data_IF_980787030157
#
_entry.id   IF_980787030157
#
_cell.length_a   1.000
_cell.length_b   1.000
_cell.length_c   1.000
_cell.angle_alpha   90.00
_cell.angle_beta   90.00
_cell.angle_gamma   90.00
#
_symmetry.space_group_name_H-M   'P 1'
#
loop_
_entity.id
_entity.type
_entity.pdbx_description
1 polymer ?
#
# COMPACT_ATOMS: atom_id res chain seq x y z
N UNK A 1 14.08 -40.46 43.07
CA UNK A 1 13.85 -39.96 41.52
C UNK A 1 14.44 -38.46 41.86
N UNK A 2 14.98 -37.72 42.35
CA UNK A 2 15.23 -36.88 41.99
C UNK A 2 16.69 -36.17 41.40
N UNK A 3 16.99 -36.86 41.14
CA UNK A 3 18.97 -37.04 40.99
C UNK A 3 18.83 -37.32 38.85
N UNK A 4 17.87 -38.35 38.65
CA UNK A 4 18.04 -38.63 37.03
C UNK A 4 17.48 -37.64 36.35
N UNK A 5 16.38 -36.77 36.47
CA UNK A 5 15.65 -35.96 35.78
C UNK A 5 16.17 -34.63 35.67
N UNK A 6 16.77 -34.52 37.12
CA UNK A 6 17.97 -32.74 36.89
C UNK A 6 18.87 -33.23 35.74
N UNK A 7 19.59 -34.32 35.64
CA UNK A 7 20.53 -34.45 34.04
C UNK A 7 20.09 -34.58 32.99
N UNK A 8 18.81 -35.11 32.74
CA UNK A 8 18.39 -35.53 31.21
C UNK A 8 18.47 -34.13 30.51
N UNK A 9 18.32 -32.80 31.25
CA UNK A 9 18.77 -31.69 30.46
C UNK A 9 20.03 -31.29 29.40
N UNK A 10 20.63 -32.03 30.45
CA UNK A 10 22.21 -32.61 29.57
C UNK A 10 22.52 -33.35 28.43
N UNK A 11 21.56 -34.30 28.56
CA UNK A 11 21.43 -34.71 27.33
C UNK A 11 20.63 -34.16 25.99
N UNK A 12 20.02 -33.12 26.08
CA UNK A 12 19.71 -32.61 25.08
C UNK A 12 20.69 -31.77 24.15
N UNK A 13 20.39 -32.30 22.92
CA UNK A 13 21.26 -31.71 21.82
C UNK A 13 21.58 -30.28 21.54
N UNK A 14 22.90 -29.91 21.59
CA UNK A 14 23.03 -28.25 22.01
C UNK A 14 22.21 -27.60 21.42
N UNK A 15 21.64 -27.47 19.73
CA UNK A 15 20.88 -26.46 19.30
C UNK A 15 19.12 -26.52 20.53
N UNK A 16 19.16 -27.48 21.33
CA UNK A 16 18.03 -27.40 22.07
C UNK A 16 18.31 -26.88 23.81
N UNK A 17 19.49 -27.02 24.06
CA UNK A 17 19.92 -26.42 25.50
C UNK A 17 19.07 -25.50 26.05
N UNK A 18 19.21 -24.18 24.87
CA UNK A 18 18.19 -23.41 24.95
C UNK A 18 16.92 -22.67 25.35
N UNK A 19 16.17 -24.37 25.42
CA UNK A 19 14.82 -24.07 25.88
C UNK A 19 14.74 -24.53 26.91
N UNK A 20 14.44 -23.12 27.46
CA UNK A 20 14.37 -23.37 29.16
C UNK A 20 12.95 -23.01 29.55
N UNK A 21 11.90 -23.19 28.84
CA UNK A 21 10.22 -23.02 29.28
C UNK A 21 9.46 -23.55 28.12
N UNK A 22 8.13 -24.23 28.87
CA UNK A 22 7.54 -24.37 27.75
C UNK A 22 7.05 -23.91 26.62
N UNK A 23 6.83 -22.32 26.66
CA UNK A 23 7.18 -21.00 25.93
C UNK A 23 8.03 -21.46 24.78
N UNK A 24 9.45 -21.63 25.20
CA UNK A 24 11.02 -21.84 24.12
C UNK A 24 9.89 -22.79 23.04
N UNK A 25 9.47 -24.15 23.62
CA UNK A 25 9.72 -25.28 23.36
C UNK A 25 8.24 -25.49 22.31
N UNK A 26 7.45 -24.68 22.46
CA UNK A 26 6.07 -24.16 21.97
C UNK A 26 6.58 -23.21 20.67
N UNK A 27 7.00 -22.65 20.71
CA UNK A 27 8.38 -21.48 19.95
C UNK A 27 9.01 -22.25 18.41
N UNK A 28 9.76 -23.12 19.45
CA UNK A 28 10.52 -24.33 18.43
C UNK A 28 9.86 -25.08 18.05
N UNK A 29 8.12 -25.53 18.12
CA UNK A 29 7.55 -26.96 17.20
C UNK A 29 7.01 -25.77 16.45
N UNK A 30 6.33 -24.42 16.79
CA UNK A 30 5.65 -23.58 16.19
C UNK A 30 6.90 -23.02 14.92
N UNK A 31 7.83 -23.00 14.86
CA UNK A 31 8.93 -22.80 13.81
C UNK A 31 9.13 -23.78 12.83
N UNK A 32 9.01 -25.28 13.40
CA UNK A 32 8.97 -26.16 12.59
C UNK A 32 8.08 -26.51 11.51
N UNK A 33 6.32 -26.24 12.10
CA UNK A 33 5.77 -26.15 10.98
C UNK A 33 5.54 -25.07 10.44
N UNK A 34 5.79 -23.82 10.59
CA UNK A 34 6.02 -22.94 9.96
C UNK A 34 6.51 -22.83 8.62
N UNK A 35 7.82 -23.50 8.73
CA UNK A 35 8.56 -23.74 8.32
C UNK A 35 8.22 -25.35 6.59
N UNK A 36 7.68 -26.10 7.73
CA UNK A 36 7.38 -27.39 6.75
C UNK A 36 5.58 -26.63 5.85
N UNK A 37 5.11 -25.97 6.09
CA UNK A 37 4.16 -25.10 5.71
C UNK A 37 4.33 -24.29 4.60
N UNK A 38 5.64 -23.51 4.63
CA UNK A 38 6.19 -22.72 3.86
C UNK A 38 6.68 -23.66 2.53
N UNK A 39 7.51 -24.69 2.95
CA UNK A 39 7.77 -25.80 2.23
C UNK A 39 6.54 -26.29 1.47
N UNK A 40 5.72 -26.51 1.94
CA UNK A 40 4.68 -26.97 1.07
C UNK A 40 3.91 -26.30 0.11
N UNK A 41 3.86 -24.79 0.27
CA UNK A 41 3.33 -23.96 -0.22
C UNK A 41 3.96 -23.70 -1.35
N UNK A 42 5.57 -23.59 -1.27
CA UNK A 42 6.65 -23.34 -2.45
C UNK A 42 6.53 -24.55 -3.15
N UNK A 43 6.45 -25.64 -2.87
CA UNK A 43 6.28 -27.39 -3.66
C UNK A 43 4.65 -27.01 -4.36
N UNK A 44 3.85 -26.29 -3.50
CA UNK A 44 2.35 -26.62 -4.31
C UNK A 44 2.26 -25.59 -5.97
N UNK A 45 2.99 -24.52 -5.39
CA UNK A 45 3.32 -23.39 -6.35
C UNK A 45 4.05 -23.95 -7.60
N UNK A 46 5.08 -24.61 -7.15
CA UNK A 46 6.06 -24.74 -7.85
C UNK A 46 5.53 -26.29 -9.16
N UNK A 47 4.90 -26.89 -8.28
CA UNK A 47 4.02 -28.34 -8.98
C UNK A 47 3.20 -27.00 -10.63
N UNK A 48 1.89 -26.24 -9.59
CA UNK A 48 0.92 -25.62 -10.19
C UNK A 48 2.01 -24.90 -11.69
N UNK A 49 3.43 -24.09 -11.29
CA UNK A 49 3.31 -23.58 -12.51
C UNK A 49 3.97 -24.65 -13.75
N UNK A 50 5.02 -25.48 -12.96
CA UNK A 50 4.99 -26.82 -13.79
C UNK A 50 4.32 -27.73 -14.96
N UNK A 51 2.90 -27.61 -14.00
CA UNK A 51 1.80 -28.14 -15.13
C UNK A 51 1.38 -27.17 -15.95
N UNK A 52 1.52 -25.71 -16.14
CA UNK A 52 1.14 -24.74 -16.71
C UNK A 52 2.29 -24.92 -18.16
N UNK A 53 3.33 -24.92 -17.52
CA UNK A 53 5.07 -25.05 -18.95
C UNK A 53 4.71 -25.28 -20.00
N UNK A 54 5.13 -24.87 -20.91
CA UNK A 54 5.14 -25.51 -22.56
C UNK A 54 7.06 -25.99 -22.87
N UNK A 55 6.79 -27.10 -23.82
CA UNK A 55 8.21 -27.61 -23.94
C UNK A 55 9.44 -26.50 -24.18
N UNK A 56 8.76 -25.32 -24.04
CA UNK A 56 10.74 -24.70 -24.21
C UNK A 56 10.57 -23.12 -23.53
N UNK A 57 9.34 -22.60 -22.54
CA UNK A 57 8.93 -21.93 -21.63
C UNK A 57 9.89 -21.84 -20.66
N UNK A 58 10.34 -20.71 -20.24
CA UNK A 58 10.78 -20.08 -19.09
C UNK A 58 10.05 -20.35 -17.86
N UNK A 59 10.12 -20.54 -16.38
CA UNK A 59 9.06 -20.28 -15.61
C UNK A 59 8.84 -19.15 -15.64
N UNK A 60 9.21 -18.11 -15.96
CA UNK A 60 8.80 -16.46 -16.00
C UNK A 60 8.19 -16.67 -17.56
N UNK A 61 8.17 -16.85 -18.24
CA UNK A 61 7.36 -16.82 -19.57
C UNK A 61 6.03 -17.73 -19.29
N UNK A 62 6.01 -18.56 -18.45
CA UNK A 62 4.93 -19.20 -18.25
C UNK A 62 3.79 -18.84 -17.32
N UNK A 63 4.63 -18.29 -16.42
CA UNK A 63 3.87 -17.33 -15.90
C UNK A 63 3.13 -16.09 -16.27
N UNK A 64 4.34 -15.08 -17.05
CA UNK A 64 3.24 -14.21 -17.94
C UNK A 64 2.64 -14.32 -18.89
N UNK A 65 2.73 -16.06 -19.79
CA UNK A 65 2.11 -16.33 -20.54
C UNK A 65 0.48 -16.54 -19.80
N UNK A 66 0.29 -17.07 -18.45
CA UNK A 66 -0.80 -17.59 -17.58
C UNK A 66 -1.38 -15.79 -17.07
N UNK A 67 -0.93 -15.12 -16.95
CA UNK A 67 -1.12 -13.66 -16.33
C UNK A 67 -2.25 -12.95 -17.35
N UNK A 68 -1.21 -13.02 -19.11
CA UNK A 68 -1.83 -12.02 -19.77
C UNK A 68 -3.06 -13.35 -20.36
N UNK A 69 -3.35 -14.26 -20.11
CA UNK A 69 -5.02 -15.47 -20.08
C UNK A 69 -5.89 -15.00 -19.32
N UNK A 70 -5.33 -14.77 -18.11
CA UNK A 70 -6.65 -14.43 -17.36
C UNK A 70 -7.90 -13.31 -17.53
N UNK A 71 -9.08 -14.20 -17.73
CA UNK A 71 -9.86 -13.86 -18.32
C UNK A 71 -9.89 -11.87 -18.67
N UNK A 72 -10.12 -11.38 -20.25
CA UNK A 72 -10.43 -10.14 -20.53
C UNK A 72 -11.85 -9.78 -20.71
N UNK A 73 -12.63 -10.39 -20.87
CA UNK A 73 -14.09 -10.55 -20.70
C UNK A 73 -15.06 -8.90 -19.94
N UNK A 74 -15.67 -8.34 -20.34
CA UNK A 74 -15.86 -6.92 -19.16
C UNK A 74 -16.48 -7.78 -18.03
N UNK A 75 -16.36 -7.56 -17.20
CA UNK A 75 -16.38 -8.10 -15.82
C UNK A 75 -17.86 -7.33 -15.27
N UNK A 76 -18.47 -7.12 -14.35
CA UNK A 76 -19.80 -6.93 -13.44
C UNK A 76 -19.60 -5.44 -13.45
N UNK A 77 -18.38 -5.08 -13.48
CA UNK A 77 -18.00 -3.77 -13.19
C UNK A 77 -18.33 -2.46 -14.19
N UNK A 78 -18.17 -2.91 -15.77
CA UNK A 78 -18.20 -2.33 -16.82
C UNK A 78 -18.64 -0.55 -16.79
N UNK A 79 -20.08 -0.44 -16.19
CA UNK A 79 -20.52 0.40 -15.90
C UNK A 79 -19.70 1.83 -15.36
N UNK A 80 -19.29 0.95 -14.03
CA UNK A 80 -18.65 1.91 -12.95
C UNK A 80 -17.03 2.02 -13.67
N UNK A 81 -16.80 1.20 -13.97
CA UNK A 81 -15.54 1.52 -15.08
C UNK A 81 -15.24 2.54 -15.55
N UNK A 82 -16.47 3.00 -16.87
CA UNK A 82 -17.11 3.61 -17.25
C UNK A 82 -17.01 5.16 -17.23
N UNK A 83 -17.66 5.48 -15.89
CA UNK A 83 -17.30 6.37 -15.36
C UNK A 83 -15.99 6.93 -14.76
N UNK A 84 -15.20 5.93 -13.91
CA UNK A 84 -13.54 6.17 -13.23
C UNK A 84 -13.27 6.86 -15.08
N UNK A 85 -12.99 6.32 -15.57
CA UNK A 85 -12.52 6.87 -17.08
C UNK A 85 -13.15 7.73 -17.17
N UNK A 86 -13.97 8.47 -16.78
CA UNK A 86 -14.46 9.98 -17.42
C UNK A 86 -14.06 10.71 -16.21
N UNK A 87 -13.91 10.06 -15.01
CA UNK A 87 -13.12 11.14 -13.77
C UNK A 87 -11.51 10.98 -14.03
N UNK A 88 -11.40 10.32 -14.74
CA UNK A 88 -9.83 10.02 -14.94
C UNK A 88 -9.46 10.55 -16.19
N UNK A 89 -10.18 10.85 -17.49
CA UNK A 89 -9.96 11.69 -18.57
C UNK A 89 -9.78 13.29 -18.04
N UNK A 90 -11.01 13.80 -17.06
CA UNK A 90 -11.11 15.09 -16.68
C UNK A 90 -9.87 15.71 -15.69
N UNK A 91 -9.71 14.48 -14.45
CA UNK A 91 -8.39 14.77 -14.31
C UNK A 91 -7.35 14.93 -14.90
N UNK A 92 -6.92 13.92 -16.28
CA UNK A 92 -5.93 14.23 -16.60
C UNK A 92 -5.64 15.83 -17.41
N UNK A 93 -6.94 16.09 -17.77
CA UNK A 93 -7.00 17.58 -18.51
C UNK A 93 -6.41 19.11 -17.55
N UNK A 94 -7.13 18.36 -16.51
CA UNK A 94 -6.61 19.15 -15.34
C UNK A 94 -5.19 19.09 -14.93
N UNK A 95 -4.61 18.25 -14.99
CA UNK A 95 -3.49 17.85 -15.15
C UNK A 95 -2.30 18.29 -15.96
N UNK A 96 -2.53 18.14 -17.36
CA UNK A 96 -1.92 18.63 -18.59
C UNK A 96 -2.12 20.27 -18.66
N UNK A 97 -3.40 20.53 -18.35
CA UNK A 97 -3.50 22.24 -18.66
C UNK A 97 -2.74 22.87 -17.63
N UNK A 98 -2.14 22.02 -16.29
CA UNK A 98 -1.39 23.09 -15.29
C UNK A 98 -0.03 22.30 -15.13
N UNK A 99 0.30 21.56 -15.92
CA UNK A 99 1.65 21.33 -16.12
C UNK A 99 1.84 20.31 -14.57
N UNK A 100 0.94 19.23 -14.61
CA UNK A 100 1.17 18.78 -12.88
C UNK A 100 1.61 16.93 -13.62
N UNK A 101 2.34 16.63 -12.79
CA UNK A 101 2.97 15.57 -12.64
C UNK A 101 2.09 14.48 -12.39
N UNK A 102 1.72 13.50 -12.53
CA UNK A 102 1.13 12.12 -11.98
C UNK A 102 1.73 10.33 -13.00
N UNK A 103 1.36 9.46 -12.20
CA UNK A 103 1.63 8.47 -12.32
C UNK A 103 0.04 7.13 -12.16
N UNK A 104 -0.25 6.54 -12.94
CA UNK A 104 -0.82 5.63 -13.18
C UNK A 104 -0.67 4.45 -12.02
N UNK A 105 -1.41 4.09 -10.55
CA UNK A 105 -0.84 3.46 -9.43
C UNK A 105 -1.46 1.91 -9.31
N UNK A 106 -0.86 1.44 -8.61
CA UNK A 106 -1.40 -0.38 -7.72
C UNK A 106 -1.97 -1.14 -9.04
N UNK A 107 -3.53 -1.29 -8.64
CA UNK A 107 -3.88 -1.76 -9.58
C UNK A 107 -4.25 -0.99 -11.25
N UNK A 108 -4.86 -0.27 -10.84
CA UNK A 108 -4.93 0.65 -12.01
C UNK A 108 -4.19 0.34 -12.98
N UNK A 109 -2.43 0.49 -12.66
CA UNK A 109 -1.18 0.47 -13.41
C UNK A 109 -1.11 -0.87 -13.87
N UNK A 110 -1.42 -1.86 -13.35
CA UNK A 110 -1.40 -3.33 -13.56
C UNK A 110 -2.43 -3.35 -14.83
N UNK A 111 -3.29 -3.34 -14.31
CA UNK A 111 -4.58 -2.97 -15.45
C UNK A 111 -4.39 -2.39 -16.41
N UNK A 112 -3.74 -1.29 -16.98
CA UNK A 112 -3.25 -0.45 -18.12
C UNK A 112 -1.80 -1.54 -18.77
N UNK A 113 -1.06 -2.13 -18.31
CA UNK A 113 -0.08 -3.05 -18.79
C UNK A 113 -0.43 -3.98 -18.95
N UNK A 114 -1.57 -5.34 -17.94
CA UNK A 114 -1.76 -6.13 -18.35
C UNK A 114 -3.11 -7.05 -19.42
N UNK A 115 -3.96 -5.57 -18.97
CA UNK A 115 -5.55 -5.56 -19.48
C UNK A 115 -5.74 -4.83 -20.63
N UNK A 116 -4.76 -3.94 -21.12
CA UNK A 116 -4.94 -2.43 -21.55
C UNK A 116 -6.18 -2.15 -21.13
N UNK A 117 -6.29 -1.65 -20.27
CA UNK A 117 -7.87 -1.30 -19.60
C UNK A 117 -7.88 -1.62 -18.08
N UNK A 118 -9.04 -1.53 -17.55
CA UNK A 118 -9.08 -2.00 -16.75
C UNK A 118 -8.66 -3.36 -16.21
N UNK A 119 -8.62 -4.04 -14.83
CA UNK A 119 -8.54 -4.99 -14.32
C UNK A 119 -10.31 -5.77 -14.27
N UNK A 120 -11.15 -6.68 -14.73
CA UNK A 120 -12.28 -6.81 -14.92
C UNK A 120 -13.31 -6.92 -13.75
N UNK A 121 -12.38 -7.18 -12.49
CA UNK A 121 -13.21 -7.36 -11.26
C UNK A 121 -12.62 -6.34 -10.10
N UNK A 122 -11.89 -5.19 -11.33
CA UNK A 122 -11.69 -3.85 -10.24
C UNK A 122 -12.62 -2.86 -9.74
N UNK A 123 -12.79 -2.07 -9.47
CA UNK A 123 -14.18 -1.05 -8.94
C UNK A 123 -13.71 0.40 -8.88
N UNK A 124 -12.35 0.36 -8.77
CA UNK A 124 -11.56 1.09 -8.07
C UNK A 124 -10.14 1.92 -9.43
N UNK A 125 -9.95 3.33 -9.03
CA UNK A 125 -8.60 3.39 -9.68
C UNK A 125 -8.23 4.30 -8.75
N UNK A 126 -6.64 4.33 -9.33
CA UNK A 126 -5.84 4.90 -8.20
C UNK A 126 -4.38 5.64 -9.40
N UNK A 127 -4.33 6.48 -8.65
CA UNK A 127 -2.74 7.58 -9.11
C UNK A 127 -1.91 8.32 -8.07
N UNK A 128 -1.00 8.16 -8.68
CA UNK A 128 0.07 9.17 -7.71
C UNK A 128 0.31 10.04 -8.27
N UNK A 129 1.10 10.87 -7.20
CA UNK A 129 1.38 12.47 -7.35
C UNK A 129 2.80 12.42 -7.19
N UNK A 130 3.56 13.53 -7.25
CA UNK A 130 4.36 14.00 -6.46
C UNK A 130 3.94 15.28 -5.65
N UNK A 131 3.74 15.39 -3.94
CA UNK A 131 3.44 16.04 -3.25
C UNK A 131 4.08 17.27 -3.97
N UNK A 132 3.99 18.18 -4.46
CA UNK A 132 4.19 19.69 -4.83
C UNK A 132 3.46 19.84 -6.10
N UNK A 133 2.89 18.69 -6.80
CA UNK A 133 1.56 19.31 -7.71
C UNK A 133 0.21 18.15 -7.47
N UNK A 134 0.56 17.57 -6.51
CA UNK A 134 -1.04 17.04 -5.41
C UNK A 134 -1.15 18.67 -4.51
N UNK A 135 -0.50 19.02 -4.07
CA UNK A 135 -0.66 20.15 -3.42
C UNK A 135 -1.86 21.80 -4.12
N UNK A 136 -0.58 21.56 -5.32
CA UNK A 136 -1.08 22.38 -6.42
C UNK A 136 -2.72 22.29 -7.02
N UNK A 137 -2.74 21.13 -7.19
CA UNK A 137 -4.01 20.19 -7.63
C UNK A 137 -4.91 20.39 -6.28
N UNK A 138 -4.67 20.38 -5.51
CA UNK A 138 -5.85 20.81 -4.63
C UNK A 138 -6.23 21.78 -4.01
N UNK A 139 -5.49 23.16 -4.56
CA UNK A 139 -5.93 24.63 -4.55
C UNK A 139 -6.25 24.36 -6.40
N UNK A 140 -6.22 23.82 -6.86
CA UNK A 140 -7.20 24.17 -8.23
C UNK A 140 -8.30 23.54 -8.62
N UNK A 141 -8.60 22.17 -7.69
CA UNK A 141 -9.86 21.48 -7.64
C UNK A 141 -10.65 22.25 -6.37
N UNK A 142 -10.20 23.30 -5.23
CA UNK A 142 -11.12 23.68 -4.16
C UNK A 142 -12.00 24.65 -5.02
N UNK A 143 -11.66 25.50 -6.16
CA UNK A 143 -12.93 26.17 -6.95
C UNK A 143 -13.61 25.48 -7.79
N UNK A 144 -13.19 24.30 -8.25
CA UNK A 144 -13.62 23.53 -9.32
C UNK A 144 -15.72 23.58 -9.17
N UNK A 145 -16.44 23.58 -10.22
CA UNK A 145 -18.19 24.00 -9.81
C UNK A 145 -18.53 22.11 -9.84
N UNK A 146 -17.53 21.52 -10.74
CA UNK A 146 -18.11 19.70 -10.85
C UNK A 146 -17.17 18.72 -9.67
N UNK A 147 -15.81 19.01 -9.38
CA UNK A 147 -15.03 18.18 -8.53
C UNK A 147 -14.61 18.88 -7.83
N UNK A 148 -14.53 17.96 -6.52
CA UNK A 148 -13.83 17.96 -5.11
C UNK A 148 -13.16 17.11 -4.89
N UNK A 149 -11.92 17.55 -3.50
CA UNK A 149 -11.48 16.65 -3.24
C UNK A 149 -12.14 16.55 -1.48
N UNK A 150 -11.99 14.87 -1.40
CA UNK A 150 -12.18 14.57 -0.09
C UNK A 150 -11.16 13.62 0.70
N UNK A 151 -10.84 14.06 1.76
CA UNK A 151 -9.59 13.30 2.36
C UNK A 151 -10.15 12.40 3.18
N UNK A 152 -9.72 10.99 2.83
CA UNK A 152 -10.02 10.07 3.40
C UNK A 152 -8.56 9.38 4.52
N UNK A 153 -9.39 9.14 5.42
CA UNK A 153 -8.75 8.77 6.72
C UNK A 153 -8.80 7.11 7.59
N UNK A 154 -7.21 6.33 7.23
CA UNK A 154 -6.94 5.23 7.95
C UNK A 154 -7.02 5.40 9.58
N UNK A 155 -7.52 6.29 10.09
CA UNK A 155 -6.95 6.66 11.43
C UNK A 155 -8.20 5.80 12.53
N UNK A 156 -7.74 4.85 13.83
CA UNK A 156 -8.78 4.86 14.49
C UNK A 156 -9.51 3.12 14.13
N UNK A 157 -9.09 2.58 13.22
CA UNK A 157 -9.60 1.18 12.96
C UNK A 157 -9.27 0.02 13.44
N UNK A 158 -7.59 0.02 13.59
CA UNK A 158 -7.06 -1.49 14.44
C UNK A 158 -5.62 -0.79 15.13
N UNK A 159 -5.20 -1.38 16.06
CA UNK A 159 -3.85 -0.92 16.39
C UNK A 159 -2.99 -0.45 15.18
N UNK A 160 -2.67 0.76 15.75
CA UNK A 160 -1.49 1.81 15.07
C UNK A 160 -2.34 2.14 13.47
N UNK A 161 -3.56 1.81 13.47
CA UNK A 161 -3.92 2.51 11.95
C UNK A 161 -4.04 4.07 11.94
N UNK A 162 -2.88 4.23 10.47
CA UNK A 162 -2.32 5.35 10.30
C UNK A 162 -2.64 5.78 8.42
N UNK A 163 -3.16 7.08 7.92
CA UNK A 163 -3.29 6.87 7.04
C UNK A 163 -4.28 7.76 6.58
N UNK A 164 -3.49 8.76 5.20
CA UNK A 164 -4.55 10.24 4.71
C UNK A 164 -3.98 10.10 3.26
N UNK A 165 -5.07 10.30 2.53
CA UNK A 165 -5.13 10.43 1.23
C UNK A 165 -6.42 10.95 0.79
N UNK A 166 -6.51 11.70 -0.67
CA UNK A 166 -7.44 12.20 -0.53
C UNK A 166 -8.64 11.46 -2.22
N UNK A 167 -9.63 11.43 -2.04
CA UNK A 167 -10.31 10.92 -3.43
C UNK A 167 -10.94 12.42 -4.75
N UNK A 168 -10.64 12.51 -5.40
CA UNK A 168 -11.35 13.05 -6.50
C UNK A 168 -12.72 12.37 -6.92
N UNK A 169 -14.32 13.56 -6.17
CA UNK A 169 -15.44 12.95 -6.29
C UNK A 169 -16.11 14.07 -7.36
N UNK A 170 -16.85 13.48 -8.22
CA UNK A 170 -17.69 14.45 -9.23
C UNK A 170 -19.05 14.54 -8.65
N UNK A 171 -19.09 15.87 -8.13
CA UNK A 171 -20.61 16.59 -7.48
C UNK A 171 -22.05 15.92 -8.15
N UNK A 172 -21.92 15.86 -10.01
CA UNK A 172 -22.73 15.44 -10.80
C UNK A 172 -23.11 13.84 -10.72
N UNK A 173 -22.09 12.96 -10.36
CA UNK A 173 -22.17 11.57 -10.13
C UNK A 173 -23.28 11.21 -8.89
N UNK A 174 -24.46 10.84 -9.47
CA UNK A 174 -25.06 9.90 -7.94
C UNK A 174 -24.62 9.08 -7.60
N UNK A 175 -23.19 8.02 -7.78
CA UNK A 175 -22.98 6.76 -7.34
C UNK A 175 -21.77 7.45 -6.64
N UNK A 176 -21.43 6.62 -5.46
CA UNK A 176 -20.00 6.19 -5.04
C UNK A 176 -18.89 6.33 -5.51
N UNK A 177 -18.21 6.94 -6.74
CA UNK A 177 -17.24 6.48 -7.61
C UNK A 177 -16.47 7.58 -7.23
N UNK A 178 -14.97 7.28 -7.14
CA UNK A 178 -13.93 8.12 -7.06
C UNK A 178 -12.86 7.59 -7.46
N UNK A 179 -11.84 8.74 -7.87
CA UNK A 179 -10.75 8.49 -8.17
C UNK A 179 -9.47 8.74 -6.81
N UNK A 180 -8.84 7.61 -6.39
CA UNK A 180 -7.86 8.00 -5.44
C UNK A 180 -6.73 8.04 -5.79
N UNK A 181 -6.17 9.32 -4.81
CA UNK A 181 -4.89 10.14 -5.20
C UNK A 181 -4.27 10.42 -3.78
N UNK A 182 -3.19 9.48 -4.22
CA UNK A 182 -2.05 9.26 -3.19
C UNK A 182 -1.05 9.83 -3.55
N UNK A 183 -0.36 10.89 -2.55
CA UNK A 183 0.70 11.68 -2.70
C UNK A 183 2.05 11.24 -2.14
N UNK A 184 3.33 11.29 -3.33
CA UNK A 184 4.56 10.83 -3.02
C UNK A 184 5.51 11.91 -2.34
N UNK A 185 6.58 11.85 -1.63
CA UNK A 185 7.40 12.94 -1.43
C UNK A 185 8.74 12.43 -1.84
N UNK A 186 9.30 13.61 -2.19
CA UNK A 186 10.65 13.14 -2.74
C UNK A 186 12.01 12.96 -1.76
N UNK A 187 12.99 12.55 -2.12
CA UNK A 187 13.62 11.94 -0.97
C UNK A 187 15.12 11.32 -1.95
N UNK A 188 16.21 12.08 -1.19
CA UNK A 188 17.59 11.92 -2.17
C UNK A 188 17.79 10.29 -1.09
N UNK A 189 18.05 9.17 -2.55
CA UNK A 189 18.29 7.98 -2.03
C UNK A 189 19.50 7.20 -2.63
N UNK A 190 20.30 6.82 -1.91
CA UNK A 190 21.60 6.29 -2.49
C UNK A 190 21.13 4.99 -2.54
N UNK A 191 20.67 4.17 -1.23
CA UNK A 191 20.18 2.88 -0.71
C UNK A 191 18.50 2.64 -0.54
N UNK A 192 18.29 1.61 -0.73
CA UNK A 192 16.54 0.96 -0.12
C UNK A 192 17.03 1.00 1.35
N UNK A 193 17.64 -0.16 1.62
CA UNK A 193 17.51 -0.12 3.05
C UNK A 193 17.75 1.56 3.82
N UNK A 194 18.68 2.78 3.52
CA UNK A 194 18.62 3.81 4.23
C UNK A 194 17.22 4.77 4.19
N UNK A 195 16.50 4.62 2.81
CA UNK A 195 14.99 4.91 2.60
C UNK A 195 13.85 4.56 3.24
N UNK A 196 14.07 3.20 3.59
CA UNK A 196 13.24 2.46 4.12
C UNK A 196 13.23 2.75 5.66
N UNK A 197 14.46 2.78 6.38
CA UNK A 197 14.95 3.54 7.72
C UNK A 197 14.60 4.35 7.99
N UNK A 198 14.46 5.68 7.37
CA UNK A 198 14.10 7.35 7.43
C UNK A 198 13.16 7.25 7.45
N UNK A 199 11.80 6.79 6.29
CA UNK A 199 11.12 6.67 6.29
C UNK A 199 10.48 5.74 7.81
N UNK A 200 10.26 4.82 8.30
CA UNK A 200 10.05 4.30 9.06
C UNK A 200 10.60 4.95 10.85
N UNK A 201 11.06 5.63 10.46
CA UNK A 201 12.13 6.60 11.50
C UNK A 201 11.04 8.35 11.71
N UNK A 202 10.64 8.75 10.81
CA UNK A 202 9.61 9.48 10.70
C UNK A 202 8.63 9.07 11.45
N UNK A 203 7.98 7.76 10.40
CA UNK A 203 6.23 6.83 10.04
C UNK A 203 5.68 6.40 11.88
N UNK A 204 7.03 6.04 12.66
CA UNK A 204 6.53 5.26 13.72
C UNK A 204 6.01 6.38 14.79
N UNK A 205 6.77 7.11 15.18
CA UNK A 205 5.84 7.83 15.81
C UNK A 205 5.03 8.84 15.67
N UNK A 206 4.70 8.67 14.06
CA UNK A 206 3.12 9.54 13.85
C UNK A 206 2.01 8.58 13.89
N UNK A 207 2.47 7.30 13.57
CA UNK A 207 1.76 6.11 13.43
C UNK A 207 0.94 6.22 14.98
N UNK A 208 1.68 6.36 15.81
CA UNK A 208 1.51 6.52 17.15
C UNK A 208 0.68 7.67 17.72
N UNK A 209 1.17 8.80 17.56
CA UNK A 209 0.06 9.87 18.02
C UNK A 209 -1.34 9.99 17.16
N UNK A 210 -0.99 9.22 15.73
CA UNK A 210 -2.68 9.41 15.02
C UNK A 210 -3.04 8.52 15.66
N UNK A 211 -2.85 7.38 16.13
CA UNK A 211 -3.34 6.49 16.77
C UNK A 211 -4.00 6.62 18.50
N UNK A 212 -3.43 7.31 18.93
CA UNK A 212 -3.79 7.81 20.60
C UNK A 212 -4.52 9.01 20.23
N UNK A 213 -4.17 9.92 19.26
CA UNK A 213 -5.75 11.15 18.57
C UNK A 213 -7.05 10.32 18.57
N UNK A 214 -7.04 9.59 17.76
CA UNK A 214 -7.94 8.66 17.06
C UNK A 214 -8.76 7.98 18.29
N UNK A 215 -8.17 7.31 19.19
CA UNK A 215 -8.70 6.11 20.02
C UNK A 215 -9.70 7.80 21.60
N UNK A 216 -8.56 8.92 21.31
CA UNK A 216 -9.28 10.18 22.31
C UNK A 216 -10.60 10.51 21.88
N UNK A 217 -10.43 10.77 20.47
CA UNK A 217 -11.60 11.14 19.69
C UNK A 217 -12.82 10.08 19.77
N UNK A 218 -12.68 9.09 19.83
CA UNK A 218 -13.54 7.92 19.27
C UNK A 218 -13.62 7.63 18.26
N UNK A 219 -12.63 8.02 17.33
CA UNK A 219 -12.96 7.85 15.52
C UNK A 219 -12.95 6.15 15.41
N UNK A 220 -14.30 5.49 14.42
CA UNK A 220 -14.25 4.49 14.29
C UNK A 220 -14.23 4.07 12.50
N UNK A 221 -14.41 3.24 12.24
CA UNK A 221 -14.49 3.00 10.67
C UNK A 221 -15.21 3.53 10.37
N UNK A 222 -16.56 4.11 10.64
CA UNK A 222 -17.85 4.22 9.89
C UNK A 222 -17.69 6.33 10.21
N UNK A 223 -16.51 6.81 10.69
CA UNK A 223 -16.06 8.48 10.54
C UNK A 223 -14.71 8.64 9.53
N UNK A 224 -15.26 8.46 8.36
CA UNK A 224 -14.93 8.04 7.08
C UNK A 224 -15.79 8.88 6.01
N UNK A 225 -15.61 10.11 5.21
CA UNK A 225 -14.63 11.05 5.55
C UNK A 225 -15.02 11.47 7.14
N UNK A 226 -14.22 11.95 7.73
CA UNK A 226 -14.31 12.86 8.77
C UNK A 226 -14.67 14.59 8.58
N UNK A 227 -16.29 14.05 9.03
CA UNK A 227 -17.09 15.96 8.46
C UNK A 227 -17.27 16.77 9.48
N UNK A 228 -16.98 16.15 11.07
CA UNK A 228 -16.51 17.34 11.99
C UNK A 228 -15.53 18.24 11.65
N UNK A 229 -15.17 19.75 11.44
CA UNK A 229 -14.23 20.62 10.87
C UNK A 229 -13.51 20.38 11.76
N UNK A 230 -13.52 20.31 13.20
CA UNK A 230 -12.47 20.66 14.23
C UNK A 230 -12.09 19.05 14.50
N UNK A 231 -12.65 18.07 14.60
CA UNK A 231 -11.79 16.59 14.58
C UNK A 231 -10.67 16.87 13.27
N UNK A 232 -11.27 16.97 11.81
CA UNK A 232 -10.54 17.20 10.96
C UNK A 232 -9.24 18.30 11.08
N UNK A 233 -9.48 19.07 11.68
CA UNK A 233 -8.38 20.31 11.78
C UNK A 233 -7.45 19.47 12.58
N UNK A 234 -7.85 18.81 14.18
CA UNK A 234 -6.87 18.06 15.17
C UNK A 234 -6.18 16.77 14.57
N UNK A 235 -6.66 16.34 13.33
CA UNK A 235 -6.26 15.27 12.28
C UNK A 235 -5.00 15.64 11.51
N UNK A 236 -5.51 16.64 10.87
CA UNK A 236 -4.77 17.43 9.38
C UNK A 236 -3.33 17.98 10.62
N UNK A 237 -3.75 18.35 11.47
CA UNK A 237 -2.36 19.25 12.42
C UNK A 237 -1.22 18.16 12.33
N UNK A 238 -1.37 17.10 12.83
CA UNK A 238 -1.07 15.88 13.14
C UNK A 238 -0.21 15.44 12.19
N UNK A 239 -0.88 15.34 10.80
CA UNK A 239 -0.24 14.16 9.68
C UNK A 239 0.39 15.61 9.47
N UNK A 240 0.36 16.85 9.08
CA UNK A 240 0.74 17.91 8.70
C UNK A 240 2.17 18.47 9.19
N UNK A 241 2.79 17.72 10.33
CA UNK A 241 3.84 18.19 11.34
C UNK A 241 4.84 17.10 10.83
N UNK A 242 4.50 16.27 10.29
CA UNK A 242 5.57 14.98 10.21
C UNK A 242 5.47 15.00 8.65
N UNK A 243 4.86 15.41 7.71
CA UNK A 243 4.77 15.91 6.35
C UNK A 243 6.14 16.44 6.01
N UNK A 244 7.29 15.83 4.82
CA UNK A 244 8.63 16.73 4.89
C UNK A 244 8.08 17.95 4.00
N UNK A 245 8.72 18.93 4.88
CA UNK A 245 8.03 20.70 4.16
C UNK A 245 8.80 20.36 2.96
N UNK A 246 10.12 20.21 2.84
CA UNK A 246 11.16 20.24 1.82
C UNK A 246 10.82 19.30 0.76
N UNK A 247 10.56 19.19 -0.63
CA UNK A 247 10.49 18.63 -1.89
C UNK A 247 11.54 18.15 -2.69
N UNK A 248 12.76 17.93 -1.76
CA UNK A 248 14.15 17.75 -2.26
C UNK A 248 14.69 16.31 -2.81
N UNK A 249 14.97 15.73 -3.68
CA UNK A 249 15.40 14.55 -3.95
C UNK A 249 15.21 14.23 -5.27
N UNK A 250 16.20 13.31 -5.95
CA UNK A 250 16.11 12.31 -7.55
C UNK A 250 15.15 11.41 -7.05
N UNK A 251 15.03 11.17 -5.98
CA UNK A 251 13.73 9.59 -6.14
C UNK A 251 12.31 10.33 -5.43
N UNK A 252 11.49 9.21 -5.61
CA UNK A 252 9.75 9.47 -5.52
C UNK A 252 9.59 8.23 -4.09
N UNK A 253 9.03 8.32 -2.89
CA UNK A 253 8.63 7.44 -2.06
C UNK A 253 7.75 7.67 -1.67
N UNK A 254 6.86 6.88 -0.73
CA UNK A 254 5.20 6.82 -0.51
C UNK A 254 4.93 7.68 0.25
N UNK A 255 4.16 8.52 0.11
CA UNK A 255 3.97 9.52 1.25
C UNK A 255 3.95 9.14 2.72
N UNK A 256 4.44 9.70 3.53
CA UNK A 256 4.41 9.88 5.35
C UNK A 256 3.24 9.57 5.76
N UNK A 257 2.10 10.36 5.19
CA UNK A 257 0.62 10.32 5.75
C UNK A 257 0.35 9.11 5.42
N UNK A 258 0.28 8.23 4.03
CA UNK A 258 -0.43 7.22 3.58
C UNK A 258 -0.79 5.92 4.45
N UNK A 259 -1.15 4.77 3.91
CA UNK A 259 -1.19 3.79 4.77
C UNK A 259 -0.12 2.95 4.78
N UNK A 260 0.27 2.21 5.73
CA UNK A 260 1.17 1.50 5.99
C UNK A 260 1.43 0.12 5.07
N UNK A 261 2.29 0.47 3.86
CA UNK A 261 3.08 -0.53 3.20
C UNK A 261 3.59 -1.47 4.24
N UNK A 262 3.64 -2.97 4.26
CA UNK A 262 4.29 -3.51 4.95
C UNK A 262 5.72 -3.57 4.40
N UNK A 263 6.68 -3.74 4.94
CA UNK A 263 8.07 -3.33 4.51
C UNK A 263 8.92 -4.89 4.22
N UNK A 264 8.41 -5.55 2.62
CA UNK A 264 8.19 -6.87 2.54
C UNK A 264 9.32 -7.39 1.52
N UNK A 265 10.75 -7.61 1.85
CA UNK A 265 11.61 -8.10 1.21
C UNK A 265 11.69 -8.92 0.67
N UNK A 266 10.68 -9.49 -0.09
CA UNK A 266 10.17 -10.50 -0.53
C UNK A 266 9.60 -10.10 -2.17
N UNK A 267 9.15 -9.01 -1.68
CA UNK A 267 8.13 -8.23 -3.74
C UNK A 267 9.47 -7.22 -3.56
N UNK A 268 10.10 -6.99 -4.45
CA UNK A 268 10.65 -5.15 -4.83
C UNK A 268 9.48 -4.17 -5.07
N UNK A 269 8.38 -3.91 -4.11
CA UNK A 269 7.82 -3.32 -4.20
C UNK A 269 7.20 -2.80 -3.12
N UNK A 270 8.22 -2.74 -1.66
CA UNK A 270 8.20 -2.10 -0.84
C UNK A 270 9.01 -0.75 -1.29
N UNK A 271 8.46 0.47 -1.38
CA UNK A 271 9.07 1.84 -1.50
C UNK A 271 10.09 1.98 -2.59
N UNK A 272 10.34 1.93 -3.85
CA UNK A 272 11.22 2.33 -4.88
C UNK A 272 10.98 3.59 -5.23
N UNK A 273 11.92 4.38 -4.83
CA UNK A 273 12.42 5.27 -5.10
C UNK A 273 12.37 5.39 -6.99
N UNK A 274 11.43 6.15 -7.57
CA UNK A 274 11.46 5.83 -9.18
C UNK A 274 12.15 7.25 -9.95
N UNK A 275 13.56 6.78 -10.38
CA UNK A 275 14.44 7.72 -10.96
C UNK A 275 13.81 8.57 -11.97
N UNK A 276 13.31 9.75 -11.99
CA UNK A 276 13.24 10.25 -12.70
C UNK A 276 13.37 10.15 -14.20
N UNK A 277 12.03 9.44 -14.35
CA UNK A 277 11.95 9.40 -16.16
C UNK A 277 10.60 9.31 -16.26
N UNK A 278 9.88 10.58 -15.88
CA UNK A 278 8.99 11.01 -16.73
C UNK A 278 9.02 11.22 -18.35
N UNK A 279 8.54 11.00 -19.22
CA UNK A 279 8.15 11.07 -20.20
C UNK A 279 7.52 12.20 -20.56
#
# INVERSE_FOLDING_TARGET
MGNLFKNMRNLLPPSKKSLNSIKDLINFRWSLIDKKLNWIAEREELLFWFLQMQPNDSLIDTKLNFFKKIGKEPGHFKNIQLIILSIMDSFNEICIKNDLKYWLWSGTLLGAIRHEGFIPWDEDADVGMPREDFNKFKEIVKPNPRYELVDFYEAGIRPNACGRFSKLVDKECPYPIYLDIFPFDKEFVDDHDEAAKKYYTARIPLEKEIWEKANKLGLKKESRPIEDPEIKFQMDEIFDRYIPKKQEGDSYQWGLELFKAPWIKRFGGGIIAYKNSFI
#
